data_IF_532997336688
#
_entry.id   IF_532997336688
#
_cell.length_a   1.000
_cell.length_b   1.000
_cell.length_c   1.000
_cell.angle_alpha   90.00
_cell.angle_beta   90.00
_cell.angle_gamma   90.00
#
_symmetry.space_group_name_H-M   'P 1'
#
loop_
_entity.id
_entity.type
_entity.pdbx_description
1 polymer ?
#
# COMPACT_ATOMS: atom_id res chain seq x y z
N UNK A 1 -10.10 -11.92 65.60
CA UNK A 1 -8.92 -11.72 64.69
C UNK A 1 -10.49 -11.78 62.98
N UNK A 2 -10.49 -10.35 63.27
CA UNK A 2 -10.85 -10.17 61.93
C UNK A 2 -10.41 -9.52 60.39
N UNK A 3 -10.12 -10.40 59.75
CA UNK A 3 -9.71 -10.37 58.28
C UNK A 3 -9.80 -9.17 57.82
N UNK A 4 -8.61 -7.96 57.27
CA UNK A 4 -9.62 -6.89 56.42
C UNK A 4 -9.03 -7.66 54.69
N UNK A 5 -10.02 -7.81 54.68
CA UNK A 5 -10.64 -8.32 53.09
C UNK A 5 -10.02 -7.08 51.94
N UNK A 6 -8.81 -6.65 51.88
CA UNK A 6 -8.19 -5.87 50.69
C UNK A 6 -9.12 -5.88 49.85
N UNK A 7 -10.25 -4.48 49.65
CA UNK A 7 -10.79 -4.06 48.56
C UNK A 7 -9.93 -3.66 47.17
N UNK A 8 -9.40 -4.37 46.11
CA UNK A 8 -8.63 -4.70 45.31
C UNK A 8 -9.16 -2.78 44.44
N UNK A 9 -8.38 -1.88 44.71
CA UNK A 9 -8.14 -0.59 43.96
C UNK A 9 -8.65 -1.02 42.16
N UNK A 10 -9.88 -0.91 41.94
CA UNK A 10 -10.60 -1.20 40.32
C UNK A 10 -10.28 -0.19 39.61
N UNK A 11 -9.09 0.25 39.07
CA UNK A 11 -8.70 1.64 38.54
C UNK A 11 -9.39 1.70 37.20
N UNK A 12 -10.55 2.54 37.26
CA UNK A 12 -11.45 3.20 36.57
C UNK A 12 -11.08 3.97 35.13
N UNK A 13 -10.51 3.40 34.36
CA UNK A 13 -9.76 4.19 33.12
C UNK A 13 -11.23 4.99 32.21
N UNK A 14 -10.87 6.04 32.30
CA UNK A 14 -11.70 7.19 32.32
C UNK A 14 -11.90 7.06 30.49
N UNK A 15 -13.17 5.91 29.54
CA UNK A 15 -12.87 5.56 28.42
C UNK A 15 -13.04 6.79 27.48
N UNK A 16 -13.92 7.70 28.31
CA UNK A 16 -14.58 9.22 27.72
C UNK A 16 -13.20 10.20 27.04
N UNK A 17 -12.13 9.60 27.92
CA UNK A 17 -10.87 10.90 27.96
C UNK A 17 -9.58 10.43 26.63
N UNK A 18 -10.01 9.03 26.45
CA UNK A 18 -8.82 8.44 25.95
C UNK A 18 -8.86 9.17 24.04
N UNK A 19 -7.82 9.69 23.87
CA UNK A 19 -7.66 10.40 22.97
C UNK A 19 -6.38 9.89 22.01
N UNK A 20 -6.41 8.86 21.36
CA UNK A 20 -5.37 8.24 20.64
C UNK A 20 -4.94 9.28 19.44
N UNK A 21 -4.18 9.07 19.00
CA UNK A 21 -3.19 9.52 18.02
C UNK A 21 -4.27 8.96 16.49
N UNK A 22 -4.92 9.87 15.89
CA UNK A 22 -4.98 9.90 14.12
C UNK A 22 -4.21 8.78 13.21
N UNK A 23 -4.16 7.72 13.57
CA UNK A 23 -3.37 7.18 12.42
C UNK A 23 -4.14 7.07 11.19
N UNK A 24 -3.70 7.18 10.15
CA UNK A 24 -4.39 6.67 8.26
C UNK A 24 -3.71 5.71 7.73
N UNK A 25 -4.21 4.36 7.73
CA UNK A 25 -3.65 3.19 7.37
C UNK A 25 -4.44 2.82 6.05
N UNK A 26 -3.87 3.63 5.03
CA UNK A 26 -4.36 3.05 3.82
C UNK A 26 -4.15 1.76 3.09
N UNK A 27 -5.38 1.40 2.34
CA UNK A 27 -4.78 0.27 2.04
C UNK A 27 -3.78 -0.22 1.12
N UNK A 28 -2.62 -1.15 1.25
CA UNK A 28 -1.42 -1.06 0.68
C UNK A 28 -1.49 -1.39 -0.97
N UNK A 29 -0.95 -1.00 -1.54
CA UNK A 29 -0.86 -0.71 -3.00
C UNK A 29 -0.62 -1.98 -3.57
N UNK A 30 0.33 -2.59 -3.23
CA UNK A 30 1.04 -4.12 -3.32
C UNK A 30 -0.38 -5.01 -3.53
N UNK A 31 -1.36 -5.08 -2.50
CA UNK A 31 -2.61 -5.81 -2.84
C UNK A 31 -3.53 -5.27 -3.65
N UNK A 32 -3.84 -4.06 -4.43
CA UNK A 32 -3.85 -4.18 -5.11
C UNK A 32 -3.85 -4.35 -6.76
N UNK A 33 -3.90 -5.96 -6.81
CA UNK A 33 -3.35 -7.00 -7.86
C UNK A 33 -4.23 -6.50 -9.52
N UNK A 34 -5.21 -6.27 -9.14
CA UNK A 34 -6.13 -5.77 -10.94
C UNK A 34 -5.59 -4.88 -10.99
N UNK A 35 -5.15 -3.11 -9.98
CA UNK A 35 -4.45 -2.70 -10.98
C UNK A 35 -2.92 -2.96 -11.61
N UNK A 36 -2.04 -3.31 -10.56
CA UNK A 36 -0.93 -4.05 -11.17
C UNK A 36 -0.87 -4.57 -12.08
N UNK A 37 -1.82 -5.52 -12.34
CA UNK A 37 -2.17 -5.89 -13.53
C UNK A 37 -2.40 -5.28 -14.92
N UNK A 38 -3.31 -4.25 -14.89
CA UNK A 38 -4.09 -3.84 -15.77
C UNK A 38 -2.48 -2.62 -16.35
N UNK A 39 -1.65 -2.03 -15.11
CA UNK A 39 -0.58 -1.26 -15.57
C UNK A 39 0.49 -2.07 -16.37
N UNK A 40 0.92 -3.36 -16.10
CA UNK A 40 1.77 -4.08 -16.35
C UNK A 40 1.12 -4.74 -17.98
N UNK A 41 -0.25 -4.77 -18.25
CA UNK A 41 -0.63 -4.87 -20.09
C UNK A 41 -0.35 -3.61 -20.47
N UNK A 42 -0.92 -2.71 -19.92
CA UNK A 42 -0.50 -1.28 -20.92
C UNK A 42 0.83 -1.04 -20.65
N UNK A 43 1.52 -1.42 -19.88
CA UNK A 43 3.57 -1.32 -20.77
C UNK A 43 3.80 -1.88 -21.48
N UNK A 44 3.57 -3.29 -21.43
CA UNK A 44 4.13 -4.35 -22.56
C UNK A 44 4.06 -3.42 -24.25
N UNK A 45 2.66 -3.06 -24.10
CA UNK A 45 2.54 -2.51 -25.19
C UNK A 45 3.27 -0.99 -25.86
N UNK A 46 3.80 -0.46 -24.64
CA UNK A 46 4.37 0.90 -24.96
C UNK A 46 5.63 0.91 -25.76
N UNK A 47 6.22 1.83 -26.21
CA UNK A 47 7.50 1.99 -26.30
C UNK A 47 8.35 2.75 -25.23
N UNK A 48 9.64 3.05 -25.48
CA UNK A 48 10.36 3.57 -24.16
C UNK A 48 9.77 4.68 -23.45
N UNK A 49 9.95 5.36 -24.86
CA UNK A 49 9.65 7.16 -24.64
C UNK A 49 7.87 6.61 -24.18
N UNK A 50 7.31 6.07 -24.46
CA UNK A 50 5.91 6.59 -24.14
C UNK A 50 5.55 5.62 -22.67
N UNK A 51 6.51 4.48 -22.47
CA UNK A 51 6.81 3.76 -20.90
C UNK A 51 6.96 4.79 -19.89
N UNK A 52 8.12 6.00 -20.21
CA UNK A 52 8.38 6.68 -19.09
C UNK A 52 7.28 7.48 -18.52
N UNK A 53 7.06 8.27 -19.54
CA UNK A 53 5.81 8.95 -19.63
C UNK A 53 4.52 8.61 -18.84
N UNK A 54 4.18 6.89 -19.55
CA UNK A 54 3.19 6.64 -18.84
C UNK A 54 3.16 6.05 -17.42
N UNK A 55 4.79 5.62 -16.91
CA UNK A 55 4.89 5.83 -15.35
C UNK A 55 4.99 7.45 -14.58
N UNK A 56 5.64 8.07 -15.06
CA UNK A 56 4.86 8.92 -14.59
C UNK A 56 3.50 9.47 -13.95
N UNK A 57 3.09 9.55 -15.20
CA UNK A 57 1.66 9.40 -15.08
C UNK A 57 0.52 8.64 -13.59
N UNK A 58 1.05 7.83 -13.95
CA UNK A 58 1.03 6.39 -13.27
C UNK A 58 0.99 6.85 -11.24
N UNK A 59 2.41 7.52 -10.86
CA UNK A 59 3.11 8.00 -10.06
C UNK A 59 2.72 9.00 -9.36
N UNK A 60 2.51 10.07 -10.49
CA UNK A 60 1.76 11.36 -10.05
C UNK A 60 0.45 11.19 -9.33
N UNK A 61 -0.59 9.78 -9.90
CA UNK A 61 -1.30 9.87 -9.91
C UNK A 61 -1.96 9.01 -8.04
N UNK A 62 -0.77 8.27 -7.92
CA UNK A 62 -1.02 7.63 -6.60
C UNK A 62 -0.21 8.74 -5.82
N UNK A 63 0.91 9.50 -5.77
CA UNK A 63 1.04 10.41 -4.88
C UNK A 63 -0.18 11.20 -4.61
N UNK A 64 -1.20 12.00 -5.53
CA UNK A 64 -1.85 12.47 -5.32
C UNK A 64 -3.18 12.42 -4.92
N UNK A 65 -3.36 11.03 -5.01
CA UNK A 65 -4.28 9.91 -4.10
C UNK A 65 -4.33 10.04 -2.19
N UNK A 66 -2.70 9.85 -2.88
CA UNK A 66 -1.99 9.74 -0.89
C UNK A 66 -1.75 11.12 -0.06
N UNK A 67 -1.07 12.25 -0.97
CA UNK A 67 -1.32 13.28 -0.20
C UNK A 67 -2.80 13.79 0.09
N UNK A 68 -3.81 13.08 -0.81
CA UNK A 68 -5.44 13.96 -0.22
C UNK A 68 -5.76 12.86 0.90
N UNK A 69 -5.39 11.66 1.03
CA UNK A 69 -5.67 11.15 2.35
C UNK A 69 -4.53 11.34 3.49
N UNK A 70 -4.05 12.47 3.59
CA UNK A 70 -2.94 12.63 4.68
C UNK A 70 -1.59 11.92 4.90
N UNK A 71 -1.44 10.85 4.00
CA UNK A 71 -0.55 10.24 4.41
C UNK A 71 1.06 10.43 4.06
N UNK A 72 1.66 10.53 5.38
CA UNK A 72 3.10 11.11 5.33
C UNK A 72 4.37 11.21 3.76
N UNK A 73 5.27 11.85 3.70
CA UNK A 73 5.41 11.74 2.09
C UNK A 73 6.15 10.79 2.21
N UNK A 74 7.05 10.32 3.18
CA UNK A 74 8.40 9.24 3.39
C UNK A 74 7.54 7.80 2.99
N UNK A 75 6.39 8.04 3.74
CA UNK A 75 4.91 6.33 3.11
C UNK A 75 4.53 6.64 2.10
N UNK A 76 4.57 7.52 1.55
CA UNK A 76 3.81 7.66 0.26
C UNK A 76 5.45 7.18 -0.99
N UNK A 77 6.38 7.20 -0.61
CA UNK A 77 7.29 7.14 -1.57
C UNK A 77 7.58 5.54 -1.56
N UNK A 78 7.91 5.24 -0.16
CA UNK A 78 7.64 3.69 0.14
C UNK A 78 6.36 3.12 -0.85
N UNK A 79 5.57 3.65 -0.45
CA UNK A 79 4.27 2.93 -1.04
C UNK A 79 4.06 2.68 -2.33
N UNK A 80 4.45 3.89 -3.36
CA UNK A 80 4.46 3.89 -4.37
C UNK A 80 5.75 2.89 -5.12
N UNK A 81 6.84 3.51 -4.56
CA UNK A 81 8.09 1.99 -4.92
C UNK A 81 7.68 0.81 -4.74
N UNK A 82 6.85 0.30 -3.79
CA UNK A 82 6.43 -0.85 -3.50
C UNK A 82 5.69 -1.79 -4.91
N UNK A 83 4.91 -0.57 -4.98
CA UNK A 83 3.85 -0.82 -6.33
C UNK A 83 4.26 -0.85 -7.45
N UNK A 84 5.58 0.18 -8.18
CA UNK A 84 6.19 0.21 -9.13
C UNK A 84 7.06 -1.47 -9.09
N UNK A 85 7.49 -1.72 -8.05
CA UNK A 85 8.32 -3.44 -8.07
C UNK A 85 7.31 -4.23 -8.33
N UNK A 86 5.90 -4.60 -7.55
CA UNK A 86 4.78 -5.52 -8.01
C UNK A 86 4.50 -5.33 -9.42
N UNK A 87 4.75 -4.23 -10.22
CA UNK A 87 4.21 -3.97 -11.42
C UNK A 87 5.11 -4.58 -12.28
N UNK A 88 6.58 -4.54 -11.79
CA UNK A 88 7.47 -4.82 -12.53
C UNK A 88 7.88 -6.54 -12.54
N UNK A 89 7.64 -7.20 -11.53
CA UNK A 89 7.44 -8.45 -11.01
C UNK A 89 6.13 -9.15 -11.81
N UNK A 90 5.05 -8.74 -12.10
CA UNK A 90 4.13 -8.87 -13.01
C UNK A 90 4.51 -8.91 -14.58
N UNK A 91 5.62 -7.83 -14.82
CA UNK A 91 5.87 -8.07 -16.27
C UNK A 91 6.83 -9.21 -16.51
N UNK A 92 7.74 -9.20 -16.11
CA UNK A 92 8.69 -9.92 -15.47
C UNK A 92 8.11 -11.51 -16.14
N UNK A 93 6.91 -11.80 -14.86
CA UNK A 93 5.76 -13.49 -14.79
C UNK A 93 5.25 -13.15 -16.09
N UNK A 94 4.99 -11.96 -17.43
CA UNK A 94 4.50 -12.09 -18.75
C UNK A 94 5.58 -12.59 -19.03
N UNK A 95 6.26 -11.74 -19.74
CA UNK A 95 7.56 -11.98 -20.46
C UNK A 95 7.90 -13.52 -20.40
N UNK A 96 8.12 -13.81 -19.40
CA UNK A 96 8.81 -15.15 -19.08
C UNK A 96 8.16 -16.38 -19.44
N UNK A 97 6.80 -16.26 -19.67
CA UNK A 97 5.58 -17.04 -20.22
C UNK A 97 5.52 -17.30 -21.72
N UNK A 98 6.32 -16.43 -22.20
CA UNK A 98 5.83 -16.99 -23.93
C UNK A 98 6.72 -18.06 -24.67
N UNK A 99 7.96 -18.74 -23.87
CA UNK A 99 7.99 -19.67 -23.84
C UNK A 99 8.25 -21.16 -23.66
N UNK A 100 7.24 -21.91 -22.91
CA UNK A 100 7.05 -22.61 -22.54
C UNK A 100 5.88 -23.41 -23.06
N UNK A 101 5.44 -23.31 -23.87
CA UNK A 101 4.50 -24.60 -24.27
C UNK A 101 4.29 -25.16 -25.80
N UNK A 102 5.17 -26.11 -26.06
CA UNK A 102 5.26 -27.10 -27.27
C UNK A 102 5.46 -28.47 -26.31
N UNK A 103 4.44 -28.98 -27.17
CA UNK A 103 3.55 -30.24 -27.12
C UNK A 103 3.66 -30.98 -28.16
#
# INVERSE_FOLDING_TARGET
>A
MPEQKQEGDMKQYNLLEWRQPVEIIPFPLTRRIGRIREVADKLMHKTDRQTEYYISQVTGGLFSQLDRLGVPVDTQDQMVEDFMTAVCQELNRRSGFDGGGAA
#
